data_IF_429574249587
#
_entry.id   IF_429574249587
#
_cell.length_a   1.000
_cell.length_b   1.000
_cell.length_c   1.000
_cell.angle_alpha   90.00
_cell.angle_beta   90.00
_cell.angle_gamma   90.00
#
_symmetry.space_group_name_H-M   'P 1'
#
loop_
_entity.id
_entity.type
_entity.pdbx_description
1 polymer ?
#
# COMPACT_ATOMS: atom_id res chain seq x y z
N UNK A 1 -7.69 40.81 12.41
CA UNK A 1 -7.52 39.43 13.60
C UNK A 1 -8.40 38.32 12.69
N UNK A 2 -6.86 37.61 12.14
CA UNK A 2 -7.77 36.60 11.08
C UNK A 2 -8.13 35.33 12.30
N UNK A 3 -9.72 34.53 11.97
CA UNK A 3 -10.05 33.47 12.82
C UNK A 3 -9.88 32.44 11.90
N UNK A 4 -9.61 31.41 12.31
CA UNK A 4 -9.18 30.00 11.38
C UNK A 4 -10.30 29.06 11.76
N UNK A 5 -11.24 28.52 10.77
CA UNK A 5 -12.50 27.77 10.96
C UNK A 5 -12.20 26.90 11.74
N UNK A 6 -13.04 26.41 12.73
CA UNK A 6 -12.96 25.44 13.50
C UNK A 6 -13.19 24.24 12.67
N UNK A 7 -12.57 23.07 12.51
CA UNK A 7 -13.04 21.61 11.60
C UNK A 7 -13.98 21.45 12.49
N UNK A 8 -15.24 21.16 12.14
CA UNK A 8 -15.92 20.22 12.56
C UNK A 8 -15.78 18.91 12.80
N UNK A 9 -15.25 18.36 14.36
CA UNK A 9 -15.20 16.80 14.17
C UNK A 9 -16.10 15.88 14.28
N UNK A 10 -16.55 15.43 12.79
CA UNK A 10 -17.37 14.25 12.73
C UNK A 10 -16.59 12.86 13.45
N UNK A 11 -17.78 12.61 14.03
CA UNK A 11 -17.36 11.08 14.61
C UNK A 11 -16.77 10.07 13.44
N UNK A 12 -15.74 9.35 13.21
CA UNK A 12 -15.34 8.52 12.24
C UNK A 12 -16.41 7.48 12.38
N UNK A 13 -16.08 6.86 10.86
CA UNK A 13 -17.05 5.87 11.15
C UNK A 13 -17.12 4.46 12.36
N UNK A 14 -17.88 3.96 12.48
CA UNK A 14 -17.26 2.63 12.86
C UNK A 14 -16.77 1.61 12.89
N UNK A 15 -15.12 1.23 13.10
CA UNK A 15 -14.40 0.26 11.95
C UNK A 15 -15.16 -1.15 12.39
N UNK A 16 -15.80 -1.84 11.58
CA UNK A 16 -16.36 -3.20 11.80
C UNK A 16 -15.92 -4.15 10.85
N UNK A 17 -15.39 -4.08 10.22
CA UNK A 17 -14.72 -5.11 8.85
C UNK A 17 -13.30 -4.27 8.22
N UNK A 18 -11.77 -5.31 8.39
CA UNK A 18 -10.97 -4.62 7.49
C UNK A 18 -10.83 -3.65 6.09
N UNK A 19 -12.41 -4.03 5.94
CA UNK A 19 -12.75 -3.26 4.32
C UNK A 19 -13.04 -2.01 4.83
N UNK A 20 -13.62 -1.67 6.17
CA UNK A 20 -13.75 -0.20 6.35
C UNK A 20 -12.00 0.74 6.43
N UNK A 21 -10.98 0.41 6.84
CA UNK A 21 -9.76 0.64 6.61
C UNK A 21 -9.52 1.21 5.45
N UNK A 22 -9.62 2.49 5.41
CA UNK A 22 -8.57 3.80 3.92
C UNK A 22 -7.67 2.73 3.82
N UNK A 23 -6.54 2.67 4.19
CA UNK A 23 -5.57 1.75 4.01
C UNK A 23 -5.79 0.37 3.06
N UNK A 24 -6.85 -0.17 3.55
CA UNK A 24 -7.10 -1.70 2.85
C UNK A 24 -7.49 -1.04 1.47
N UNK A 25 -8.56 -0.11 1.69
CA UNK A 25 -9.15 0.28 -0.21
C UNK A 25 -7.87 0.83 -0.80
N UNK A 26 -6.94 1.27 -0.51
CA UNK A 26 -5.74 2.37 -1.59
C UNK A 26 -5.31 1.22 -1.56
N UNK A 27 -4.38 0.10 -0.81
CA UNK A 27 -3.32 -0.30 -1.08
C UNK A 27 -4.53 -1.73 -2.08
N UNK A 28 -5.06 -2.33 -2.43
CA UNK A 28 -6.17 -3.20 -3.01
C UNK A 28 -5.89 -2.34 -4.35
N UNK A 29 -6.72 -1.02 -4.35
CA UNK A 29 -6.25 0.07 -5.71
C UNK A 29 -4.79 -0.12 -6.34
N UNK A 30 -4.13 0.23 -5.65
CA UNK A 30 -2.19 0.26 -6.08
C UNK A 30 -1.82 -1.07 -6.19
N UNK A 31 -2.42 -2.82 -6.29
CA UNK A 31 -2.05 -3.60 -6.24
C UNK A 31 -2.61 -4.21 -7.72
N UNK A 32 -4.42 -4.02 -7.60
CA UNK A 32 -5.05 -3.67 -9.19
C UNK A 32 -4.47 -3.10 -10.26
N UNK A 33 -3.84 -2.09 -9.89
CA UNK A 33 -3.19 -0.72 -11.20
C UNK A 33 -2.11 -1.58 -11.58
N UNK A 34 -1.57 -2.05 -10.63
CA UNK A 34 -0.25 -2.52 -10.68
C UNK A 34 -0.10 -3.56 -11.64
N UNK A 35 -0.67 -4.89 -11.09
CA UNK A 35 -1.41 -6.35 -11.86
C UNK A 35 -2.20 -5.84 -13.17
N UNK A 36 -2.66 -4.96 -13.90
CA UNK A 36 -3.57 -4.74 -14.93
C UNK A 36 -2.36 -4.29 -15.65
N UNK A 37 -1.20 -2.88 -15.24
CA UNK A 37 -0.62 -2.15 -16.35
C UNK A 37 0.63 -3.10 -16.53
N UNK A 38 1.07 -3.88 -15.62
CA UNK A 38 2.64 -4.78 -15.88
C UNK A 38 2.42 -6.38 -15.74
N UNK A 39 1.12 -7.23 -15.48
CA UNK A 39 1.07 -8.34 -15.24
C UNK A 39 0.97 -8.67 -16.86
N UNK A 40 0.41 -8.35 -17.87
CA UNK A 40 0.79 -8.47 -19.42
C UNK A 40 1.29 -7.40 -20.71
N UNK A 41 1.96 -6.37 -20.09
CA UNK A 41 2.66 -5.39 -20.44
C UNK A 41 3.63 -6.65 -21.78
N UNK A 42 3.92 -6.23 -22.92
CA UNK A 42 5.05 -7.03 -23.59
C UNK A 42 5.90 -6.60 -23.59
N UNK A 43 5.81 -4.99 -23.31
CA UNK A 43 7.28 -4.31 -22.99
C UNK A 43 8.18 -5.32 -21.70
N UNK A 44 7.54 -6.28 -20.84
CA UNK A 44 8.40 -6.40 -19.54
C UNK A 44 8.09 -7.69 -19.77
N UNK A 45 8.06 -8.12 -21.15
CA UNK A 45 8.52 -9.88 -20.90
C UNK A 45 9.61 -10.51 -20.15
N UNK A 46 10.84 -9.70 -20.17
CA UNK A 46 11.82 -9.63 -20.47
C UNK A 46 12.77 -9.58 -18.68
N UNK A 47 11.29 -8.91 -17.95
CA UNK A 47 11.26 -8.53 -16.41
C UNK A 47 11.57 -9.95 -15.66
N UNK A 48 12.71 -10.34 -15.38
CA UNK A 48 12.43 -11.71 -14.74
C UNK A 48 11.33 -11.88 -13.20
N UNK A 49 11.48 -10.43 -12.52
CA UNK A 49 10.87 -10.52 -11.30
C UNK A 49 9.35 -10.08 -11.92
N UNK A 50 9.06 -9.88 -12.68
CA UNK A 50 7.53 -9.60 -13.26
C UNK A 50 6.20 -10.16 -12.13
N UNK A 51 6.72 -11.06 -12.04
CA UNK A 51 5.62 -12.32 -10.96
C UNK A 51 5.87 -11.90 -9.64
N UNK A 52 7.00 -11.83 -9.14
CA UNK A 52 7.04 -11.24 -7.41
C UNK A 52 6.88 -10.23 -7.72
N UNK A 53 6.98 -9.26 -8.12
CA UNK A 53 6.39 -7.62 -8.20
C UNK A 53 4.52 -8.13 -8.69
N UNK A 54 4.24 -8.36 -9.38
CA UNK A 54 2.83 -8.99 -9.35
C UNK A 54 2.19 -9.51 -7.72
N UNK A 55 3.16 -10.75 -7.42
CA UNK A 55 2.67 -11.12 -6.00
C UNK A 55 3.10 -10.28 -4.64
N UNK A 56 3.81 -9.13 -4.88
CA UNK A 56 4.22 -8.67 -4.22
C UNK A 56 3.04 -7.49 -3.78
N UNK A 57 2.88 -7.01 -4.60
CA UNK A 57 1.34 -5.91 -4.75
C UNK A 57 0.09 -6.62 -4.09
N UNK A 58 -0.14 -7.93 -4.46
CA UNK A 58 -1.47 -8.53 -4.23
C UNK A 58 -1.09 -9.08 -2.44
N UNK A 59 0.07 -9.07 -2.32
CA UNK A 59 0.20 -9.83 -0.55
C UNK A 59 -0.11 -8.57 0.04
N UNK A 60 0.11 -6.86 0.05
CA UNK A 60 -0.03 -6.10 0.90
C UNK A 60 -1.05 -6.10 1.58
N UNK A 61 -2.57 -5.96 0.62
CA UNK A 61 -3.77 -5.54 1.16
C UNK A 61 -4.21 -7.05 1.91
N UNK A 62 -3.69 -8.03 1.88
CA UNK A 62 -3.51 -9.87 2.33
C UNK A 62 -2.88 -9.13 3.82
N UNK A 63 -1.92 -8.86 3.97
CA UNK A 63 -1.02 -8.55 5.22
C UNK A 63 -1.83 -7.67 5.78
N UNK A 64 -2.82 -6.61 5.49
CA UNK A 64 -3.83 -5.30 6.23
C UNK A 64 -4.52 -6.47 6.75
N UNK A 65 -5.45 -7.44 6.44
CA UNK A 65 -6.50 -8.09 6.65
C UNK A 65 -6.22 -9.27 7.80
N UNK A 66 -5.57 -9.92 7.35
CA UNK A 66 -4.23 -11.05 8.38
C UNK A 66 -4.17 -9.86 9.75
N UNK A 67 -3.50 -8.63 9.47
CA UNK A 67 -3.03 -8.02 10.61
C UNK A 67 -4.16 -7.41 11.33
N UNK A 68 -5.29 -7.04 10.83
CA UNK A 68 -6.69 -7.00 11.28
C UNK A 68 -7.20 -7.82 12.10
N UNK A 69 -7.09 -9.31 11.55
CA UNK A 69 -7.86 -10.52 12.22
C UNK A 69 -7.51 -11.02 13.44
N UNK A 70 -6.30 -10.87 13.83
CA UNK A 70 -5.01 -10.85 15.03
C UNK A 70 -5.41 -9.84 16.07
N UNK A 71 -5.34 -8.34 15.76
CA UNK A 71 -5.11 -7.45 16.55
C UNK A 71 -5.70 -7.41 17.95
N UNK A 72 -6.70 -7.77 18.06
CA UNK A 72 -7.31 -7.88 18.91
C UNK A 72 -6.45 -9.15 20.31
N UNK A 73 -6.17 -10.15 19.50
CA UNK A 73 -5.63 -11.35 20.43
C UNK A 73 -3.91 -11.46 20.39
N UNK A 74 -3.99 -11.31 19.61
CA UNK A 74 -2.55 -11.14 19.39
C UNK A 74 -1.81 -10.03 18.73
N UNK A 75 -1.67 -9.28 19.48
CA UNK A 75 -1.39 -7.53 19.23
C UNK A 75 0.39 -7.61 18.33
N UNK A 76 1.14 -8.32 18.88
CA UNK A 76 2.72 -8.39 18.28
C UNK A 76 2.53 -8.98 16.65
N UNK A 77 1.65 -9.57 16.50
CA UNK A 77 1.20 -10.35 15.61
C UNK A 77 0.95 -9.57 14.44
N UNK A 78 -0.13 -8.70 15.03
CA UNK A 78 -0.62 -7.63 14.23
C UNK A 78 0.09 -6.61 13.96
N UNK A 79 1.16 -6.20 14.28
CA UNK A 79 1.94 -5.03 13.83
C UNK A 79 3.12 -5.77 13.44
N UNK A 80 3.26 -6.93 13.45
CA UNK A 80 4.18 -8.21 12.45
C UNK A 80 4.01 -7.92 10.92
N UNK A 81 2.55 -7.89 10.70
CA UNK A 81 1.80 -8.20 9.40
C UNK A 81 1.48 -6.71 8.85
N UNK A 82 1.30 -5.01 9.50
CA UNK A 82 1.28 -4.23 9.06
C UNK A 82 2.98 -3.82 8.63
N UNK A 83 3.88 -4.26 9.21
CA UNK A 83 5.30 -3.95 8.97
C UNK A 83 5.82 -4.96 7.62
N UNK A 84 5.08 -6.13 7.71
CA UNK A 84 5.14 -6.83 6.22
C UNK A 84 4.44 -5.75 4.92
N UNK A 85 3.58 -5.32 5.33
CA UNK A 85 3.08 -4.45 4.52
C UNK A 85 3.59 -3.09 4.12
N UNK A 86 4.11 -2.27 5.20
CA UNK A 86 4.73 -1.53 4.48
C UNK A 86 6.27 -1.79 3.69
N UNK A 87 6.69 -3.08 3.95
CA UNK A 87 8.10 -3.54 3.24
C UNK A 87 7.67 -4.09 2.13
N UNK A 88 6.37 -4.11 2.18
CA UNK A 88 5.96 -4.41 0.93
C UNK A 88 5.75 -3.35 -0.20
N UNK A 89 5.30 -2.30 0.50
CA UNK A 89 4.83 -1.13 -0.06
C UNK A 89 6.82 -0.38 -0.75
N UNK A 90 7.26 -0.73 0.04
CA UNK A 90 8.57 0.02 -0.20
C UNK A 90 9.98 -1.11 -1.77
N UNK A 91 9.17 -2.80 -1.66
CA UNK A 91 10.16 -3.42 -2.19
C UNK A 91 8.94 -3.08 -3.88
N UNK A 92 7.59 -2.72 -3.68
CA UNK A 92 7.24 -1.57 -5.01
C UNK A 92 7.95 -1.00 -5.75
N UNK A 93 8.20 0.47 -4.61
CA UNK A 93 8.73 1.40 -5.40
C UNK A 93 9.88 0.55 -6.11
N UNK A 94 10.93 -0.14 -5.12
CA UNK A 94 11.92 -0.50 -5.69
C UNK A 94 11.95 -0.99 -7.08
N UNK A 95 10.78 -2.51 -7.16
CA UNK A 95 10.38 -2.21 -8.54
C UNK A 95 10.36 -1.75 -9.63
N UNK A 96 9.41 -0.35 -9.30
CA UNK A 96 8.67 0.51 -10.33
C UNK A 96 10.38 1.16 -10.49
N UNK A 97 11.37 2.03 -10.15
CA UNK A 97 12.32 2.17 -10.28
C UNK A 97 13.25 1.24 -11.29
N UNK A 98 13.49 0.22 -11.06
CA UNK A 98 14.19 -0.86 -11.85
C UNK A 98 13.84 -1.09 -12.92
N UNK A 99 12.30 -0.98 -13.11
CA UNK A 99 11.34 -0.89 -14.53
C UNK A 99 11.79 0.24 -15.45
N UNK A 100 11.71 1.43 -14.34
CA UNK A 100 12.21 2.59 -15.03
C UNK A 100 13.79 2.71 -15.86
N UNK A 101 14.65 2.03 -14.67
CA UNK A 101 16.44 2.07 -15.21
C UNK A 101 16.31 1.12 -16.41
N UNK A 102 15.95 -0.32 -16.24
CA UNK A 102 15.93 -1.23 -17.49
C UNK A 102 15.42 -1.06 -18.90
N UNK A 103 13.72 0.11 -18.53
CA UNK A 103 13.06 -0.27 -20.12
C UNK A 103 13.40 1.67 -20.37
N UNK A 104 13.59 2.53 -19.66
CA UNK A 104 13.82 3.82 -20.17
C UNK A 104 12.41 4.22 -20.63
N UNK A 105 12.53 5.23 -21.66
CA UNK A 105 11.33 5.63 -22.68
C UNK A 105 10.76 4.46 -22.90
N UNK A 106 10.64 3.39 -23.10
CA UNK A 106 9.17 1.80 -23.35
C UNK A 106 8.87 1.66 -22.18
N UNK A 107 8.87 2.41 -21.20
CA UNK A 107 7.53 2.74 -20.11
C UNK A 107 7.46 4.08 -19.95
N UNK A 108 6.69 5.00 -19.88
CA UNK A 108 5.67 6.55 -19.74
C UNK A 108 6.38 6.24 -18.08
N UNK A 109 6.60 7.66 -18.27
CA UNK A 109 7.85 7.97 -16.59
C UNK A 109 6.56 7.78 -15.84
N UNK A 110 5.60 8.60 -16.46
CA UNK A 110 4.66 9.17 -15.44
C UNK A 110 4.11 8.73 -14.91
N UNK A 111 3.38 7.36 -15.14
CA UNK A 111 2.57 6.04 -14.70
C UNK A 111 3.67 5.45 -13.65
N UNK A 112 4.92 5.25 -13.51
CA UNK A 112 6.22 4.88 -13.34
C UNK A 112 5.71 6.12 -11.12
N UNK A 113 6.09 7.30 -12.01
CA UNK A 113 6.13 8.03 -10.67
C UNK A 113 4.67 8.29 -9.60
N UNK A 114 3.87 8.03 -10.78
CA UNK A 114 2.30 8.26 -10.23
C UNK A 114 2.53 6.68 -9.19
N UNK A 115 2.47 5.62 -9.48
CA UNK A 115 2.40 4.40 -8.70
C UNK A 115 3.86 4.50 -7.30
N UNK A 116 4.68 5.10 -7.52
CA UNK A 116 5.38 5.31 -6.61
C UNK A 116 4.90 6.24 -5.84
N UNK A 117 4.29 7.37 -5.75
CA UNK A 117 3.96 8.28 -5.08
C UNK A 117 2.70 7.43 -4.42
N UNK A 118 1.98 6.79 -4.92
CA UNK A 118 0.67 6.13 -4.27
C UNK A 118 1.33 4.97 -3.03
N UNK A 119 2.51 4.20 -3.56
CA UNK A 119 3.18 3.61 -2.65
C UNK A 119 3.54 4.24 -1.47
N UNK A 120 4.48 5.21 -1.52
CA UNK A 120 4.49 5.90 -0.40
C UNK A 120 3.37 6.14 0.29
N UNK A 121 2.38 7.22 -0.27
CA UNK A 121 1.35 7.56 0.72
C UNK A 121 0.63 6.38 1.40
N UNK A 122 0.76 5.48 0.57
CA UNK A 122 0.29 4.48 1.85
C UNK A 122 0.89 3.63 2.51
N UNK A 123 2.08 3.69 2.37
CA UNK A 123 3.13 2.96 3.73
C UNK A 123 3.24 4.23 4.80
N UNK A 124 3.03 5.29 4.48
CA UNK A 124 2.84 6.10 5.39
C UNK A 124 1.58 6.41 6.23
N UNK A 125 0.37 5.86 5.35
CA UNK A 125 -0.88 5.69 6.13
C UNK A 125 -1.13 4.51 7.08
N UNK A 126 -0.39 3.41 6.38
CA UNK A 126 -0.01 1.97 7.02
C UNK A 126 0.79 1.94 8.71
N UNK A 127 1.88 2.71 8.32
CA UNK A 127 2.48 3.22 9.64
C UNK A 127 1.64 4.13 10.83
N UNK A 128 0.91 5.00 10.24
CA UNK A 128 0.08 5.39 11.01
C UNK A 128 -1.07 4.52 11.91
N UNK A 129 -1.40 3.94 11.08
CA UNK A 129 -2.59 2.65 11.49
C UNK A 129 -1.58 2.25 12.92
N UNK A 130 -0.46 1.04 12.34
CA UNK A 130 0.15 0.32 13.29
C UNK A 130 0.69 1.26 14.43
N UNK A 131 0.57 2.98 14.43
CA UNK A 131 0.72 3.29 15.69
C UNK A 131 -0.21 3.35 16.41
N UNK A 132 -1.71 3.70 15.65
CA UNK A 132 -2.69 3.63 16.55
C UNK A 132 -2.92 2.14 16.84
N UNK A 133 -2.99 1.04 16.23
CA UNK A 133 -3.01 0.06 16.91
C UNK A 133 -2.36 -0.58 18.47
N UNK A 134 -0.50 0.17 18.04
CA UNK A 134 0.18 -0.04 19.08
C UNK A 134 -0.43 0.93 20.14
N UNK A 135 -1.08 1.98 20.54
CA UNK A 135 -2.09 2.84 21.56
C UNK A 135 -2.96 2.26 21.92
N UNK A 136 -3.87 1.82 21.11
CA UNK A 136 -5.48 1.86 21.31
C UNK A 136 -5.95 0.24 21.03
N UNK A 137 -4.79 -0.64 20.97
CA UNK A 137 -5.81 -2.09 20.33
C UNK A 137 -4.33 -3.01 21.36
#
# INVERSE_FOLDING_TARGET
MYSFPRKSFAPKKPIRSFRDLDVYTKTLECAVDVVKKFSKSRILVGFSQRENMSNCALSIPLYISEGHSVRFGDKKTSLVFLEKAMAGCNKMVVYLEEIRGIYGEKVSSEIIEELVKKYIDVRVKIFRLSKAWQKNV
#
